data_IF_662805826097
#
_entry.id   IF_662805826097
#
_cell.length_a   1.000
_cell.length_b   1.000
_cell.length_c   1.000
_cell.angle_alpha   90.00
_cell.angle_beta   90.00
_cell.angle_gamma   90.00
#
_symmetry.space_group_name_H-M   'P 1'
#
loop_
_entity.id
_entity.type
_entity.pdbx_description
1 polymer ?
#
# COMPACT_ATOMS: atom_id res chain seq x y z
N UNK A 1 45.81 16.97 17.83
CA UNK A 1 45.12 16.82 16.56
C UNK A 1 43.59 16.32 17.45
N UNK A 2 42.52 17.18 17.63
CA UNK A 2 41.34 17.06 18.46
C UNK A 2 40.66 17.58 17.55
N UNK A 3 38.99 16.68 17.89
CA UNK A 3 38.03 17.30 18.17
C UNK A 3 36.89 16.91 16.69
N UNK A 4 36.69 15.41 16.72
CA UNK A 4 35.55 15.71 15.76
C UNK A 4 34.55 16.03 16.15
N UNK A 5 33.81 17.22 15.38
CA UNK A 5 32.48 17.66 15.72
C UNK A 5 31.49 16.54 15.68
N UNK A 6 30.28 16.16 16.64
CA UNK A 6 29.44 15.38 16.63
C UNK A 6 28.02 16.43 16.04
N UNK A 7 27.47 15.72 14.87
CA UNK A 7 26.08 16.65 14.78
C UNK A 7 25.01 16.46 15.73
N UNK A 8 24.92 17.19 16.63
CA UNK A 8 23.60 17.51 17.37
C UNK A 8 22.81 17.79 16.57
N UNK A 9 21.48 16.81 16.40
CA UNK A 9 20.31 17.62 15.89
C UNK A 9 19.11 17.62 16.59
N UNK A 10 18.34 18.38 17.38
CA UNK A 10 17.47 18.33 18.51
C UNK A 10 16.13 18.28 17.42
N UNK A 11 15.65 18.23 16.82
CA UNK A 11 14.25 17.69 16.85
C UNK A 11 13.30 17.87 17.84
N UNK A 12 12.68 19.73 17.78
CA UNK A 12 11.51 19.57 18.48
C UNK A 12 10.40 19.88 17.66
N UNK A 13 9.39 19.12 17.94
CA UNK A 13 7.97 18.72 17.54
C UNK A 13 7.01 19.27 18.65
N UNK A 14 6.39 20.73 17.60
CA UNK A 14 5.26 21.51 18.76
C UNK A 14 3.67 20.71 17.78
N UNK A 15 3.35 19.80 18.51
CA UNK A 15 1.56 19.03 17.81
C UNK A 15 1.11 20.23 18.72
N UNK A 16 0.73 20.92 18.06
CA UNK A 16 -0.41 22.55 17.86
C UNK A 16 -1.87 21.40 17.07
N UNK A 17 -2.93 21.13 18.05
CA UNK A 17 -4.10 20.93 17.91
C UNK A 17 -4.57 20.90 15.57
N UNK A 18 -4.19 19.83 15.44
CA UNK A 18 -4.00 19.99 13.88
C UNK A 18 -5.96 19.87 13.07
N UNK A 19 -6.31 20.81 12.66
CA UNK A 19 -7.33 21.22 11.86
C UNK A 19 -6.38 21.13 10.86
N UNK A 20 -5.94 20.26 10.24
CA UNK A 20 -5.50 19.77 9.26
C UNK A 20 -6.04 19.57 8.18
N UNK A 21 -5.61 19.75 7.10
CA UNK A 21 -6.98 18.50 5.53
C UNK A 21 -6.94 17.55 5.85
N UNK A 22 -8.17 16.84 5.70
CA UNK A 22 -8.59 15.37 6.20
C UNK A 22 -7.36 14.78 4.86
N UNK A 23 -7.23 13.81 5.61
CA UNK A 23 -5.25 12.82 4.92
C UNK A 23 -6.09 11.57 4.01
N UNK A 24 -5.71 11.30 3.20
CA UNK A 24 -6.51 10.60 2.12
C UNK A 24 -5.86 9.24 2.93
N UNK A 25 -7.22 8.24 2.81
CA UNK A 25 -7.14 7.33 3.48
C UNK A 25 -8.74 6.02 3.15
N UNK A 26 -8.31 4.80 3.16
CA UNK A 26 -9.27 4.30 2.91
C UNK A 26 -11.42 4.63 3.10
N UNK A 27 -12.36 4.19 2.76
CA UNK A 27 -13.04 4.36 2.98
C UNK A 27 -13.85 3.45 3.06
N UNK A 28 -15.26 3.41 3.35
CA UNK A 28 -15.95 2.05 3.62
C UNK A 28 -16.89 1.31 2.45
N UNK A 29 -16.56 1.87 1.14
CA UNK A 29 -16.64 0.74 -0.23
C UNK A 29 -15.70 0.01 -0.06
N UNK A 30 -15.98 -1.03 -0.24
CA UNK A 30 -14.87 -2.24 -0.09
C UNK A 30 -15.20 -3.13 -1.67
N UNK A 31 -14.28 -4.50 -1.90
CA UNK A 31 -13.80 -5.50 -2.63
C UNK A 31 -15.32 -5.87 -2.55
N UNK A 32 -16.01 -6.14 -1.47
CA UNK A 32 -17.35 -6.83 -0.74
C UNK A 32 -18.66 -6.07 -1.82
N UNK A 33 -18.31 -4.85 -1.84
CA UNK A 33 -19.52 -4.02 -2.72
C UNK A 33 -18.73 -3.47 -3.70
N UNK A 34 -17.66 -3.38 -4.50
CA UNK A 34 -17.92 -2.76 -5.98
C UNK A 34 -16.88 -4.07 -6.52
N UNK A 35 -17.56 -4.56 -7.70
CA UNK A 35 -16.77 -6.06 -8.18
C UNK A 35 -15.54 -5.12 -9.46
N UNK A 36 -15.24 -3.80 -9.62
CA UNK A 36 -14.01 -3.91 -9.96
C UNK A 36 -12.67 -4.06 -8.76
N UNK A 37 -13.03 -3.51 -7.61
CA UNK A 37 -12.54 -3.90 -6.51
C UNK A 37 -12.25 -5.05 -6.34
N UNK A 38 -13.17 -6.16 -6.54
CA UNK A 38 -13.31 -7.59 -6.17
C UNK A 38 -12.13 -8.02 -7.53
N UNK A 39 -12.96 -7.82 -8.66
CA UNK A 39 -11.26 -8.36 -9.36
C UNK A 39 -9.88 -7.97 -9.71
N UNK A 40 -10.09 -6.51 -9.00
CA UNK A 40 -8.84 -6.30 -8.39
C UNK A 40 -7.66 -6.87 -7.33
N UNK A 41 -8.88 -7.27 -6.25
CA UNK A 41 -8.36 -8.52 -5.42
C UNK A 41 -8.05 -9.97 -5.66
N UNK A 42 -8.92 -10.31 -6.89
CA UNK A 42 -8.67 -11.52 -7.50
C UNK A 42 -7.20 -11.73 -8.53
N UNK A 43 -7.15 -10.70 -8.80
CA UNK A 43 -6.29 -11.09 -10.25
C UNK A 43 -4.82 -10.11 -10.07
N UNK A 44 -4.87 -9.06 -8.64
CA UNK A 44 -3.14 -8.53 -8.36
C UNK A 44 -3.43 -8.96 -6.96
N UNK A 45 -4.09 -8.47 -6.10
CA UNK A 45 -3.63 -8.41 -4.40
C UNK A 45 -3.38 -10.11 -3.93
N UNK A 46 -4.52 -10.79 -4.09
CA UNK A 46 -4.20 -12.17 -3.67
C UNK A 46 -3.48 -13.22 -3.88
N UNK A 47 -2.76 -12.73 -5.39
CA UNK A 47 -1.52 -13.62 -5.87
C UNK A 47 -0.56 -13.23 -5.08
N UNK A 48 -0.39 -11.72 -5.38
CA UNK A 48 1.21 -11.04 -4.23
C UNK A 48 0.90 -11.68 -2.94
N UNK A 49 -0.49 -11.46 -2.03
CA UNK A 49 -0.24 -11.73 -0.98
C UNK A 49 -0.22 -12.96 -0.90
N UNK A 50 -0.59 -14.05 -1.23
CA UNK A 50 -0.43 -15.58 -1.15
C UNK A 50 0.76 -16.13 -1.94
N UNK A 51 1.60 -15.22 -2.47
CA UNK A 51 3.01 -15.46 -2.24
C UNK A 51 3.85 -15.80 -1.35
N UNK A 52 3.66 -14.81 -0.61
CA UNK A 52 4.40 -14.06 0.65
C UNK A 52 4.36 -14.27 1.82
N UNK A 53 2.60 -14.41 1.96
CA UNK A 53 2.22 -15.05 3.57
C UNK A 53 1.86 -16.32 3.21
N UNK A 54 1.32 -16.92 4.42
CA UNK A 54 0.94 -18.29 4.60
C UNK A 54 -0.34 -18.20 4.63
N UNK A 55 -1.31 -19.32 4.98
CA UNK A 55 -2.58 -19.06 4.67
C UNK A 55 -3.06 -18.95 6.41
N UNK A 56 -2.25 -19.67 7.09
CA UNK A 56 -2.10 -19.65 8.77
C UNK A 56 -1.51 -18.02 8.97
N UNK A 57 -0.91 -17.29 8.39
CA UNK A 57 -0.38 -16.08 8.93
C UNK A 57 -1.52 -14.98 8.53
N UNK A 58 -2.43 -15.03 7.14
CA UNK A 58 -3.03 -14.55 6.26
C UNK A 58 -4.12 -13.98 7.53
N UNK A 59 -4.93 -13.23 8.10
CA UNK A 59 -6.08 -13.00 8.65
C UNK A 59 -7.04 -12.24 7.92
N UNK A 60 -6.74 -11.55 6.78
CA UNK A 60 -7.60 -10.25 6.40
C UNK A 60 -6.97 -9.59 4.96
N UNK A 61 -7.54 -9.54 4.07
CA UNK A 61 -7.45 -9.12 3.26
C UNK A 61 -8.82 -7.84 2.17
N UNK A 62 -8.42 -7.12 2.38
CA UNK A 62 -9.61 -6.10 1.83
C UNK A 62 -8.90 -4.84 1.26
N UNK A 63 -9.77 -4.72 -0.24
CA UNK A 63 -9.22 -3.51 -1.10
C UNK A 63 -10.34 -2.49 -0.54
N UNK A 64 -10.10 -1.27 -0.68
CA UNK A 64 -11.30 -0.04 -0.43
C UNK A 64 -10.60 0.87 -1.59
N UNK A 65 -12.01 1.98 -1.89
CA UNK A 65 -12.25 2.91 -2.28
C UNK A 65 -11.37 4.25 -1.29
N UNK A 66 -10.70 4.54 -1.91
CA UNK A 66 -10.11 6.48 -1.16
C UNK A 66 -11.17 6.98 -0.83
N UNK A 67 -10.92 7.69 -0.18
CA UNK A 67 -11.41 8.90 0.24
C UNK A 67 -10.90 9.95 0.53
N UNK A 68 -11.11 11.47 0.83
CA UNK A 68 -10.37 12.35 1.10
C UNK A 68 -8.63 12.50 0.16
N UNK A 69 -8.95 11.60 -0.95
CA UNK A 69 -7.51 11.89 -1.55
C UNK A 69 -7.98 12.33 -3.07
N UNK A 70 -7.59 11.56 -4.01
CA UNK A 70 -7.77 11.46 -5.39
C UNK A 70 -9.43 10.57 -5.84
N UNK A 71 -9.58 11.20 -6.59
CA UNK A 71 -11.11 10.45 -7.33
C UNK A 71 -10.23 9.57 -7.07
N UNK A 72 -10.90 7.87 -7.50
CA UNK A 72 -10.31 6.78 -7.88
C UNK A 72 -8.95 5.86 -7.32
N UNK A 73 -8.73 6.64 -6.10
CA UNK A 73 -7.83 6.01 -5.44
C UNK A 73 -8.24 4.82 -4.83
N UNK A 74 -7.03 3.81 -4.78
CA UNK A 74 -7.45 2.39 -4.24
C UNK A 74 -6.82 1.82 -3.25
N UNK A 75 -7.07 1.25 -2.00
CA UNK A 75 -5.58 1.56 -0.85
C UNK A 75 -6.12 -0.60 -0.39
N UNK A 76 -5.28 -0.95 -0.15
CA UNK A 76 -5.27 -2.24 0.20
C UNK A 76 -4.84 -2.27 1.83
N UNK A 77 -6.01 -3.43 2.51
CA UNK A 77 -5.39 -3.49 4.21
C UNK A 77 -4.98 -4.97 4.24
N UNK A 78 -4.14 -5.52 4.57
CA UNK A 78 -3.63 -6.36 4.88
C UNK A 78 -3.70 -6.94 6.43
N UNK A 79 -4.04 -8.10 6.85
CA UNK A 79 -3.20 -8.15 8.57
C UNK A 79 -2.98 -10.06 8.44
N UNK A 80 -2.10 -9.43 9.17
CA UNK A 80 -1.09 -11.08 9.13
C UNK A 80 -0.77 -10.91 10.56
N UNK A 81 -1.39 -11.94 11.32
CA UNK A 81 0.10 -12.71 12.34
C UNK A 81 -0.53 -11.40 13.56
N UNK A 82 -1.61 -10.61 13.41
CA UNK A 82 -2.23 -9.44 14.57
C UNK A 82 -1.42 -8.23 14.31
N UNK A 83 -0.96 -8.15 12.90
CA UNK A 83 -0.10 -6.96 12.59
C UNK A 83 -0.96 -6.34 11.30
N UNK A 84 -1.32 -5.16 10.96
CA UNK A 84 -1.60 -4.74 10.09
C UNK A 84 -0.47 -3.91 8.69
N UNK A 85 -0.94 -4.07 7.38
CA UNK A 85 -0.42 -3.75 6.47
C UNK A 85 -1.23 -2.10 6.15
N UNK A 86 -1.15 -1.03 5.81
CA UNK A 86 -2.29 -0.21 4.85
C UNK A 86 -1.46 0.43 4.06
N UNK A 87 -1.93 0.03 2.58
CA UNK A 87 -1.14 1.29 1.67
C UNK A 87 -1.99 2.10 0.64
N UNK A 88 -1.56 2.62 -0.34
CA UNK A 88 -2.47 3.52 -1.57
C UNK A 88 -1.22 2.50 -2.57
N UNK A 89 -2.59 1.53 -3.17
CA UNK A 89 -2.64 0.40 -4.20
C UNK A 89 -2.38 1.21 -5.34
N UNK A 90 -3.11 2.07 -5.83
CA UNK A 90 -2.87 2.50 -7.11
C UNK A 90 -4.05 4.29 -7.09
N UNK A 91 -3.47 5.10 -7.73
CA UNK A 91 -3.83 6.27 -7.81
C UNK A 91 -3.78 6.78 -8.96
N UNK A 92 -4.61 7.91 -9.83
CA UNK A 92 -4.85 8.51 -11.34
C UNK A 92 -3.71 9.19 -11.61
N UNK A 93 -3.68 9.83 -10.61
CA UNK A 93 -2.48 10.81 -10.15
C UNK A 93 -1.22 10.33 -10.19
N UNK A 94 -0.52 9.58 -10.27
CA UNK A 94 0.74 9.05 -9.99
C UNK A 94 1.71 9.26 -11.39
N UNK A 95 0.83 9.10 -12.49
CA UNK A 95 1.56 9.32 -13.85
C UNK A 95 1.66 10.69 -14.12
N UNK A 96 1.74 11.45 -13.21
CA UNK A 96 1.78 12.85 -13.57
C UNK A 96 0.73 13.83 -14.62
N UNK A 97 -0.37 13.12 -14.48
CA UNK A 97 -1.71 13.84 -15.19
C UNK A 97 -2.27 14.80 -14.89
N UNK A 98 -1.99 15.92 -15.08
CA UNK A 98 -2.72 16.98 -14.98
C UNK A 98 -4.58 16.53 -15.80
N UNK A 99 -5.40 16.50 -14.36
CA UNK A 99 -6.80 16.11 -14.73
C UNK A 99 -7.62 16.42 -15.93
N UNK A 100 -7.20 17.21 -16.91
CA UNK A 100 -7.30 17.89 -17.96
C UNK A 100 -7.33 16.93 -19.33
N UNK A 101 -6.89 15.58 -19.27
CA UNK A 101 -7.22 14.78 -20.71
C UNK A 101 -7.97 13.61 -20.10
N UNK A 102 -9.06 13.02 -21.11
CA UNK A 102 -9.73 12.08 -20.68
C UNK A 102 -9.13 11.02 -21.64
N UNK A 103 -7.73 10.84 -20.65
CA UNK A 103 -7.28 9.57 -20.97
C UNK A 103 -5.83 8.95 -20.23
N UNK A 104 -6.07 9.54 -18.70
CA UNK A 104 -5.47 8.52 -17.88
C UNK A 104 -5.54 7.00 -18.00
N UNK A 105 -4.73 6.92 -18.35
CA UNK A 105 -4.70 5.06 -18.24
C UNK A 105 -4.27 4.71 -16.91
N UNK A 106 -5.27 4.28 -16.20
CA UNK A 106 -5.32 3.68 -15.18
C UNK A 106 -4.27 2.33 -14.62
N UNK A 107 -3.55 2.55 -13.76
CA UNK A 107 -2.56 1.59 -13.72
C UNK A 107 -2.83 0.33 -13.97
N UNK A 108 -1.54 -0.60 -14.42
CA UNK A 108 -1.63 -1.87 -15.11
C UNK A 108 -1.91 -2.67 -13.82
N UNK A 109 -2.68 -3.21 -14.03
CA UNK A 109 -2.47 -5.04 -12.94
C UNK A 109 -1.24 -5.31 -12.24
N UNK A 110 -0.20 -5.41 -13.57
CA UNK A 110 1.52 -5.50 -13.45
C UNK A 110 1.68 -4.79 -12.79
N UNK A 111 1.82 -3.09 -12.74
CA UNK A 111 2.55 -2.23 -11.67
C UNK A 111 1.41 -2.65 -10.57
N UNK A 112 0.66 -2.25 -10.27
CA UNK A 112 -0.02 -2.80 -9.09
C UNK A 112 0.49 -3.86 -8.17
N UNK A 113 0.75 -4.95 -8.69
CA UNK A 113 1.24 -5.71 -8.20
C UNK A 113 2.64 -5.63 -8.04
N UNK A 114 3.90 -5.37 -8.51
CA UNK A 114 4.95 -5.16 -8.37
C UNK A 114 5.25 -3.96 -7.41
N UNK A 115 4.55 -3.01 -7.29
CA UNK A 115 4.59 -1.96 -6.40
C UNK A 115 3.99 -3.16 -5.00
N UNK A 116 2.63 -3.45 -4.80
CA UNK A 116 2.35 -3.91 -3.57
C UNK A 116 3.26 -5.26 -3.07
N UNK A 117 4.02 -5.99 -3.97
CA UNK A 117 5.28 -6.96 -3.63
C UNK A 117 6.35 -6.15 -3.08
N UNK A 118 7.02 -5.14 -3.43
CA UNK A 118 8.03 -4.21 -2.71
C UNK A 118 7.81 -4.05 -1.68
N UNK A 119 6.57 -3.34 -1.41
CA UNK A 119 6.19 -2.89 0.07
C UNK A 119 5.49 -3.82 0.79
N UNK A 120 5.22 -5.24 0.62
CA UNK A 120 4.81 -6.14 1.81
C UNK A 120 6.39 -6.83 1.85
N UNK A 121 7.04 -6.95 0.95
CA UNK A 121 8.12 -7.22 1.23
C UNK A 121 9.36 -6.93 2.25
N UNK A 122 9.14 -5.18 2.17
CA UNK A 122 9.73 -4.81 3.32
C UNK A 122 8.92 -4.63 4.63
N UNK A 123 7.53 -4.37 4.38
CA UNK A 123 6.83 -4.60 5.90
C UNK A 123 7.23 -6.00 6.49
N UNK A 124 7.18 -7.26 5.46
CA UNK A 124 7.27 -8.28 6.28
C UNK A 124 8.97 -8.59 7.14
N UNK A 125 9.42 -8.20 6.41
CA UNK A 125 10.77 -7.36 7.12
C UNK A 125 11.05 -6.64 8.29
N UNK A 126 10.15 -5.81 8.33
CA UNK A 126 10.36 -5.13 9.74
C UNK A 126 9.08 -5.52 10.69
N UNK A 127 7.97 -6.73 10.09
CA UNK A 127 7.22 -7.39 11.50
C UNK A 127 7.86 -8.18 12.20
N UNK A 128 6.82 -8.54 13.24
CA UNK A 128 7.56 -9.47 14.33
C UNK A 128 7.30 -10.93 14.07
N UNK A 129 6.04 -10.93 12.94
CA UNK A 129 6.56 -12.35 12.52
C UNK A 129 7.27 -12.91 11.69
N UNK A 130 7.69 -11.67 10.91
CA UNK A 130 8.89 -11.58 9.65
C UNK A 130 10.28 -11.59 9.94
N UNK A 131 10.41 -10.77 11.29
CA UNK A 131 11.62 -10.33 11.19
C UNK A 131 12.95 -10.58 10.93
N UNK A 132 14.12 -10.30 9.92
CA UNK A 132 14.72 -10.91 9.32
C UNK A 132 14.62 -11.66 8.46
N UNK A 133 13.51 -12.17 7.93
CA UNK A 133 13.26 -12.86 6.84
C UNK A 133 13.24 -12.44 5.93
N UNK A 134 14.07 -12.67 4.36
CA UNK A 134 13.93 -12.19 3.31
C UNK A 134 13.11 -12.77 2.39
N UNK A 135 11.65 -12.65 1.90
CA UNK A 135 10.85 -13.05 1.46
C UNK A 135 10.81 -12.16 -0.03
N UNK A 136 10.81 -13.17 -1.05
CA UNK A 136 11.07 -12.66 -2.33
C UNK A 136 9.69 -12.76 -2.80
N UNK A 137 8.18 -12.01 -3.59
CA UNK A 137 7.07 -12.10 -4.19
C UNK A 137 7.36 -13.32 -5.51
N UNK A 138 6.52 -14.49 -5.29
CA UNK A 138 6.38 -15.38 -6.71
C UNK A 138 5.22 -15.37 -7.28
N UNK A 139 4.96 -14.48 -7.93
CA UNK A 139 3.64 -14.38 -8.43
C UNK A 139 3.56 -14.06 -10.04
N UNK A 140 2.30 -14.86 -10.59
CA UNK A 140 2.72 -14.75 -12.34
C UNK A 140 2.04 -13.52 -12.94
N UNK A 141 2.30 -12.37 -13.32
CA UNK A 141 1.83 -11.29 -13.31
C UNK A 141 0.80 -11.11 -14.27
N UNK A 142 -0.32 -10.30 -13.63
CA UNK A 142 -1.38 -10.26 -14.78
C UNK A 142 -1.30 -10.10 -16.47
N UNK A 143 -1.79 -10.50 -17.24
CA UNK A 143 -1.64 -9.95 -18.84
C UNK A 143 -2.27 -8.84 -18.79
N UNK A 144 -1.21 -8.28 -19.45
CA UNK A 144 -1.79 -6.62 -19.49
C UNK A 144 -3.05 -6.31 -20.64
#
# INVERSE_FOLDING_TARGET
MDEGSACSSKLTLRLGASSGPARARPGDTTDADDEHLHTLKDTVALPVVTSLLSQEELQQLTLHRGVDGDPGDVWITVTAAGETFQDLLSSPTWRGGHLDSEQHSSFTAQECAQRLASHLEDWIAESRFGWGQQRIARYTPPHP
#
